data_IF_850546231589
#
_entry.id   IF_850546231589
#
_cell.length_a   1.000
_cell.length_b   1.000
_cell.length_c   1.000
_cell.angle_alpha   90.00
_cell.angle_beta   90.00
_cell.angle_gamma   90.00
#
_symmetry.space_group_name_H-M   'P 1'
#
loop_
_entity.id
_entity.type
_entity.pdbx_description
1 polymer ?
#
# COMPACT_ATOMS: atom_id res chain seq x y z
N UNK A 1 -3.87 62.08 -34.04
CA UNK A 1 -3.38 60.46 -34.37
C UNK A 1 -2.64 59.80 -33.05
N UNK A 2 -3.96 59.48 -32.27
CA UNK A 2 -3.41 58.82 -30.85
C UNK A 2 -3.54 57.39 -31.19
N UNK A 3 -2.56 56.76 -31.16
CA UNK A 3 -2.49 55.21 -31.22
C UNK A 3 -3.00 54.10 -29.61
N UNK A 4 -4.13 53.72 -29.81
CA UNK A 4 -3.55 52.62 -28.29
C UNK A 4 -3.50 51.32 -28.61
N UNK A 5 -2.88 50.97 -27.86
CA UNK A 5 -1.69 50.05 -27.57
C UNK A 5 -2.80 49.32 -26.73
N UNK A 6 -3.58 48.35 -27.70
CA UNK A 6 -4.29 46.99 -26.79
C UNK A 6 -3.80 46.05 -26.41
N UNK A 7 -3.24 46.06 -24.74
CA UNK A 7 -2.59 44.56 -24.13
C UNK A 7 -3.78 43.59 -23.81
N UNK A 8 -3.29 42.87 -25.05
CA UNK A 8 -3.87 41.44 -25.08
C UNK A 8 -3.35 40.37 -23.63
N UNK A 9 -3.99 40.28 -22.86
CA UNK A 9 -3.61 38.99 -21.80
C UNK A 9 -4.31 37.75 -22.01
N UNK A 10 -3.20 37.17 -22.49
CA UNK A 10 -3.28 35.44 -22.88
C UNK A 10 -3.39 35.16 -21.42
N UNK A 11 -4.81 34.48 -21.03
CA UNK A 11 -4.63 34.00 -19.96
C UNK A 11 -4.60 32.08 -20.04
N UNK A 12 -3.34 32.05 -19.61
CA UNK A 12 -3.20 30.75 -19.53
C UNK A 12 -4.01 29.46 -18.42
N UNK A 13 -5.25 29.42 -19.47
CA UNK A 13 -5.81 28.13 -18.72
C UNK A 13 -4.68 27.18 -18.40
N UNK A 14 -4.22 26.66 -17.04
CA UNK A 14 -3.68 25.47 -16.72
C UNK A 14 -4.39 24.54 -16.61
N UNK A 15 -4.82 23.41 -17.63
CA UNK A 15 -5.78 22.05 -17.72
C UNK A 15 -4.94 21.35 -16.66
N UNK A 16 -5.47 21.23 -15.50
CA UNK A 16 -5.26 20.11 -14.24
C UNK A 16 -5.82 18.75 -15.11
N UNK A 17 -4.85 18.38 -16.08
CA UNK A 17 -5.56 16.80 -16.54
C UNK A 17 -5.20 16.06 -15.31
N UNK A 18 -6.16 15.24 -14.85
CA UNK A 18 -6.11 14.03 -14.30
C UNK A 18 -5.54 13.07 -14.21
N UNK A 19 -4.37 13.31 -14.27
CA UNK A 19 -3.57 11.99 -14.50
C UNK A 19 -3.83 10.75 -13.60
N UNK A 20 -4.39 9.63 -14.46
CA UNK A 20 -4.04 8.44 -13.50
C UNK A 20 -2.83 8.54 -12.57
N UNK A 21 -3.30 8.03 -10.89
CA UNK A 21 -2.08 8.24 -10.50
C UNK A 21 -0.61 7.19 -10.66
N UNK A 22 0.08 7.92 -10.99
CA UNK A 22 1.75 6.85 -10.92
C UNK A 22 1.84 5.68 -10.15
N UNK A 23 2.40 4.26 -10.72
CA UNK A 23 2.48 3.53 -9.53
C UNK A 23 3.37 4.00 -8.71
N UNK A 24 2.97 3.70 -7.49
CA UNK A 24 3.79 3.74 -6.07
C UNK A 24 5.61 3.56 -6.28
N UNK A 25 6.59 4.61 -6.35
CA UNK A 25 8.04 3.88 -6.49
C UNK A 25 8.44 4.07 -5.63
N UNK A 26 9.67 3.38 -5.33
CA UNK A 26 11.03 4.20 -4.37
C UNK A 26 11.36 5.87 -4.25
N UNK A 27 11.26 6.36 -3.31
CA UNK A 27 11.44 8.00 -3.37
C UNK A 27 9.68 8.27 -3.31
N UNK A 28 8.60 8.06 -3.68
CA UNK A 28 7.26 8.10 -3.57
C UNK A 28 6.90 8.50 -2.45
N UNK A 29 6.06 9.52 -2.01
CA UNK A 29 5.46 9.78 -0.76
C UNK A 29 4.16 8.23 -0.49
N UNK A 30 3.83 8.30 0.57
CA UNK A 30 2.93 7.16 0.72
C UNK A 30 1.22 7.70 0.47
N UNK A 31 0.41 6.75 0.07
CA UNK A 31 -0.55 7.86 -0.51
C UNK A 31 -1.55 8.30 0.41
N UNK A 32 -1.87 9.07 0.22
CA UNK A 32 -3.22 9.35 0.78
C UNK A 32 -4.64 8.79 0.45
N UNK A 33 -4.63 7.76 1.10
CA UNK A 33 -6.19 7.30 0.75
C UNK A 33 -6.90 6.51 2.62
N UNK A 34 -7.64 6.66 2.44
CA UNK A 34 -8.43 5.75 3.95
C UNK A 34 -9.19 4.34 3.23
N UNK A 35 -9.32 3.75 4.09
CA UNK A 35 -10.12 2.65 3.97
C UNK A 35 -10.42 1.50 5.42
N UNK A 36 -11.13 0.86 5.49
CA UNK A 36 -11.50 0.31 6.06
C UNK A 36 -11.05 -1.13 6.53
N UNK A 37 -10.27 -1.55 7.82
CA UNK A 37 -9.82 -2.47 8.20
C UNK A 37 -10.98 -3.74 8.41
N UNK A 38 -10.14 -4.85 8.62
CA UNK A 38 -10.88 -5.87 9.35
C UNK A 38 -12.41 -5.75 10.10
N UNK A 39 -12.41 -4.98 10.77
CA UNK A 39 -13.18 -4.42 11.54
C UNK A 39 -14.57 -3.37 11.65
N UNK A 40 -13.97 -2.52 10.25
CA UNK A 40 -14.84 -1.53 9.72
C UNK A 40 -14.25 -0.34 9.93
N UNK A 41 -13.05 -0.40 10.90
CA UNK A 41 -12.38 1.00 11.50
C UNK A 41 -12.09 1.57 10.15
N UNK A 42 -12.03 3.00 9.99
CA UNK A 42 -11.48 3.10 8.66
C UNK A 42 -9.83 4.38 9.28
N UNK A 43 -9.13 3.54 8.49
CA UNK A 43 -7.55 3.45 7.91
C UNK A 43 -6.87 4.76 7.47
N UNK A 44 -6.75 5.67 8.09
CA UNK A 44 -5.62 6.41 6.69
C UNK A 44 -4.53 6.41 6.67
N UNK A 45 -3.87 5.41 5.39
CA UNK A 45 -2.45 4.76 5.02
C UNK A 45 -1.24 5.53 5.26
N UNK A 46 -1.61 7.28 4.62
CA UNK A 46 -0.55 7.91 4.46
C UNK A 46 -0.42 8.50 5.95
N UNK A 47 -1.31 8.72 7.54
CA UNK A 47 -1.23 9.41 8.24
C UNK A 47 -0.20 8.15 9.57
N UNK A 48 -0.68 6.31 9.13
CA UNK A 48 0.09 5.48 9.63
C UNK A 48 1.31 5.25 9.06
N UNK A 49 1.60 5.60 7.90
CA UNK A 49 2.99 6.01 7.04
C UNK A 49 3.73 6.77 7.43
N UNK A 50 3.53 7.57 8.10
CA UNK A 50 3.96 9.04 8.07
C UNK A 50 5.58 9.40 8.85
N UNK A 51 5.54 7.98 9.62
CA UNK A 51 6.47 7.71 11.07
C UNK A 51 6.80 6.28 11.06
N UNK A 52 8.24 6.25 11.26
CA UNK A 52 8.71 4.71 11.22
C UNK A 52 8.71 3.73 9.89
N UNK A 53 8.33 2.84 10.19
CA UNK A 53 8.44 1.80 8.91
C UNK A 53 7.14 0.79 9.19
N UNK A 54 6.55 1.23 7.60
CA UNK A 54 5.31 0.10 6.98
C UNK A 54 5.26 -0.06 5.91
N UNK A 55 5.02 -1.56 5.77
CA UNK A 55 4.94 -2.52 5.17
C UNK A 55 3.56 -2.34 4.91
N UNK A 56 3.17 -2.64 3.36
CA UNK A 56 1.78 -2.50 2.93
C UNK A 56 2.53 -3.83 1.83
N UNK A 57 1.45 -4.82 1.91
CA UNK A 57 1.36 -6.12 0.80
C UNK A 57 -0.13 -6.62 0.35
N UNK A 58 -0.10 -6.35 -0.85
CA UNK A 58 -0.98 -6.93 -1.55
C UNK A 58 -1.48 -8.09 -2.22
N UNK A 59 -2.59 -8.34 -1.68
CA UNK A 59 -3.02 -10.20 -2.30
C UNK A 59 -4.17 -10.28 -2.90
N UNK A 60 -4.29 -11.51 -4.12
CA UNK A 60 -6.20 -11.56 -4.72
C UNK A 60 -6.63 -11.82 -3.93
N UNK A 61 -6.78 -12.88 -2.84
CA UNK A 61 -8.19 -13.19 -2.19
C UNK A 61 -7.60 -13.94 -0.79
N UNK A 62 -8.48 -13.35 0.15
CA UNK A 62 -8.04 -14.17 1.47
C UNK A 62 -8.21 -15.67 1.32
N UNK A 63 -7.97 -16.10 2.58
CA UNK A 63 -7.78 -17.11 2.91
C UNK A 63 -7.98 -18.22 1.56
N UNK A 64 -6.82 -18.23 0.14
CA UNK A 64 -6.35 -18.98 -0.55
C UNK A 64 -4.97 -19.62 0.02
N UNK A 65 -4.38 -20.72 -0.95
CA UNK A 65 -3.14 -21.29 -0.48
C UNK A 65 -2.26 -20.15 -0.34
N UNK A 66 -1.89 -19.27 -1.59
CA UNK A 66 -0.72 -18.33 -1.71
C UNK A 66 -0.75 -17.08 -0.54
N UNK A 67 -1.98 -16.95 -0.29
CA UNK A 67 -2.34 -15.56 0.44
C UNK A 67 -2.13 -16.01 1.41
N UNK A 68 -2.78 -17.12 2.01
CA UNK A 68 -2.13 -18.04 3.64
C UNK A 68 -0.76 -18.14 3.75
N UNK A 69 0.34 -18.22 2.75
CA UNK A 69 1.47 -18.59 3.17
C UNK A 69 2.15 -17.32 3.76
N UNK A 70 2.04 -16.25 2.39
CA UNK A 70 2.08 -14.80 2.74
C UNK A 70 1.85 -14.49 3.79
N UNK A 71 0.46 -14.23 3.93
CA UNK A 71 0.30 -13.83 5.50
C UNK A 71 0.84 -14.54 6.91
N UNK A 72 1.03 -15.83 6.26
CA UNK A 72 1.72 -16.24 7.41
C UNK A 72 3.30 -16.35 7.50
N UNK A 73 4.00 -16.10 6.68
CA UNK A 73 5.25 -15.98 6.21
C UNK A 73 5.63 -14.65 7.54
N UNK A 74 4.65 -13.22 7.32
CA UNK A 74 4.77 -12.22 8.10
C UNK A 74 4.10 -12.29 9.47
N UNK A 75 3.41 -12.94 9.68
CA UNK A 75 2.77 -13.65 11.17
C UNK A 75 4.26 -14.28 12.41
N UNK A 76 4.89 -15.35 11.45
CA UNK A 76 5.98 -15.59 11.67
C UNK A 76 7.16 -15.24 12.36
N UNK A 77 7.44 -13.65 11.58
CA UNK A 77 8.40 -13.46 11.40
C UNK A 77 8.72 -11.70 12.40
N UNK A 78 6.94 -11.97 13.11
CA UNK A 78 6.17 -11.10 13.54
C UNK A 78 7.27 -10.07 14.86
N UNK A 79 7.81 -11.05 15.37
CA UNK A 79 8.23 -10.73 16.75
C UNK A 79 9.61 -9.89 16.08
N UNK A 80 10.34 -9.96 15.04
CA UNK A 80 10.95 -9.95 14.11
C UNK A 80 11.29 -8.33 13.87
N UNK A 81 9.85 -8.33 12.66
CA UNK A 81 9.52 -7.18 12.49
C UNK A 81 8.89 -6.02 13.09
N UNK A 82 8.69 -6.76 14.54
CA UNK A 82 8.18 -5.41 15.62
C UNK A 82 9.70 -4.72 16.04
N UNK A 83 10.47 -5.78 16.40
CA UNK A 83 12.07 -5.39 16.96
C UNK A 83 12.43 -4.13 16.04
N UNK A 84 11.91 -3.90 14.78
CA UNK A 84 12.47 -3.17 13.80
C UNK A 84 11.70 -2.35 13.88
N UNK A 85 10.32 -2.01 14.50
CA UNK A 85 9.15 -1.03 14.63
C UNK A 85 8.39 -1.25 13.14
N UNK A 86 8.65 -2.34 12.31
CA UNK A 86 7.39 -2.32 11.37
C UNK A 86 6.31 -2.53 11.59
N UNK A 87 5.26 -1.77 10.86
CA UNK A 87 4.38 -1.54 10.73
C UNK A 87 3.52 -2.47 9.61
N UNK A 88 2.51 -3.55 9.99
CA UNK A 88 2.15 -4.22 8.76
C UNK A 88 0.62 -3.88 8.16
N UNK A 89 0.37 -3.99 6.69
CA UNK A 89 -1.49 -3.75 6.44
C UNK A 89 -0.97 -4.53 5.56
N UNK A 90 -1.89 -5.63 5.19
CA UNK A 90 -2.28 -6.62 4.43
C UNK A 90 -3.47 -5.98 3.20
N UNK A 91 -3.76 -6.08 1.93
CA UNK A 91 -4.61 -5.21 1.20
C UNK A 91 -5.42 -6.38 0.41
N UNK A 92 -6.59 -6.67 0.72
CA UNK A 92 -6.87 -7.08 -1.12
C UNK A 92 -8.63 -6.50 -1.29
N UNK A 93 -9.11 -7.14 -2.32
CA UNK A 93 -10.21 -6.54 -2.64
C UNK A 93 -12.21 -7.65 -1.73
N UNK A 94 -11.09 -7.65 -1.03
CA UNK A 94 -11.93 -8.90 -0.29
C UNK A 94 -13.23 -7.81 0.99
N UNK A 95 -13.98 -8.27 1.21
CA UNK A 95 -14.85 -7.19 2.32
C UNK A 95 -14.39 -7.63 3.87
N UNK A 96 -14.62 -6.75 4.83
CA UNK A 96 -14.58 -6.59 6.41
C UNK A 96 -14.49 -7.76 6.63
N UNK A 97 -15.64 -8.98 6.23
CA UNK A 97 -16.00 -10.34 7.35
C UNK A 97 -15.32 -10.97 6.43
N UNK A 98 -14.60 -10.88 5.28
CA UNK A 98 -13.94 -12.39 4.70
C UNK A 98 -12.57 -11.54 5.30
N UNK A 99 -11.51 -10.68 5.42
CA UNK A 99 -10.30 -10.26 5.73
C UNK A 99 -10.91 -10.27 7.65
N UNK A 100 -11.55 -9.90 8.06
CA UNK A 100 -11.92 -10.37 9.50
C UNK A 100 -12.12 -12.00 9.98
N UNK A 101 -12.33 -13.21 9.16
CA UNK A 101 -12.45 -14.42 9.16
C UNK A 101 -11.10 -14.96 8.79
N UNK A 102 -10.33 -14.28 7.54
CA UNK A 102 -8.93 -15.07 7.39
C UNK A 102 -7.92 -14.14 8.64
N UNK A 103 -8.20 -13.12 9.04
CA UNK A 103 -6.67 -12.65 10.15
C UNK A 103 -7.39 -13.94 11.51
N UNK A 104 -8.15 -13.79 11.74
CA UNK A 104 -8.79 -14.72 12.91
C UNK A 104 -8.53 -16.51 12.81
N UNK A 105 -8.85 -16.99 11.65
CA UNK A 105 -8.31 -18.35 11.25
C UNK A 105 -6.80 -18.65 11.33
N UNK A 106 -6.07 -17.68 10.95
CA UNK A 106 -4.68 -17.55 10.92
C UNK A 106 -3.68 -16.94 11.86
N UNK A 107 -4.44 -16.01 12.70
CA UNK A 107 -4.43 -15.31 14.19
C UNK A 107 -3.01 -14.62 13.54
N UNK A 108 -3.10 -13.99 12.43
CA UNK A 108 -2.75 -12.40 11.94
C UNK A 108 -2.65 -11.28 12.93
N UNK A 109 -1.20 -11.05 13.31
CA UNK A 109 -1.07 -10.12 14.59
C UNK A 109 -1.46 -8.59 14.17
N UNK A 110 -1.77 -8.08 12.49
CA UNK A 110 -1.44 -6.91 11.63
C UNK A 110 -2.56 -6.73 10.96
N UNK A 111 -3.13 -5.48 11.17
CA UNK A 111 -4.52 -5.03 10.15
C UNK A 111 -5.02 -5.65 9.00
N UNK A 112 -5.73 -5.68 8.00
CA UNK A 112 -5.91 -6.24 6.82
C UNK A 112 -7.18 -5.33 6.33
N UNK A 113 -6.29 -4.45 5.78
CA UNK A 113 -7.63 -3.52 5.14
C UNK A 113 -8.08 -4.08 3.62
N UNK A 114 -10.14 -4.00 3.72
CA UNK A 114 -11.05 -4.49 2.82
C UNK A 114 -11.06 -3.41 2.28
N UNK A 115 -10.26 -3.47 0.82
CA UNK A 115 -10.49 -2.50 -0.39
C UNK A 115 -11.64 -2.85 -1.48
N UNK A 116 -12.90 -2.83 -1.03
CA UNK A 116 -13.82 -3.55 -2.16
C UNK A 116 -14.22 -2.25 -3.33
N UNK A 117 -13.63 -1.12 -3.10
CA UNK A 117 -13.76 -0.32 -4.10
C UNK A 117 -12.38 -0.25 -4.69
N UNK A 118 -11.68 -0.43 -4.77
CA UNK A 118 -9.91 -0.62 -5.59
C UNK A 118 -9.68 0.79 -4.95
N UNK A 119 -10.06 1.58 -4.42
CA UNK A 119 -9.46 2.98 -4.06
C UNK A 119 -7.74 3.03 -3.30
N UNK A 120 -7.52 1.74 -2.67
CA UNK A 120 -6.01 2.00 -2.13
C UNK A 120 -5.50 1.20 -3.45
N UNK A 121 -5.53 -0.27 -3.88
CA UNK A 121 -4.80 -1.00 -5.33
C UNK A 121 -4.92 0.39 -6.90
N UNK A 122 -6.05 1.27 -6.36
CA UNK A 122 -5.50 2.63 -7.59
C UNK A 122 -4.57 3.42 -6.94
N UNK A 123 -4.82 3.79 -5.58
CA UNK A 123 -3.88 4.98 -5.15
C UNK A 123 -2.16 4.42 -5.41
N UNK A 124 -2.15 3.19 -5.18
CA UNK A 124 -0.86 2.12 -5.02
C UNK A 124 -0.82 1.79 -6.53
N UNK A 125 -1.19 2.47 -7.52
CA UNK A 125 -1.02 1.65 -8.77
C UNK A 125 -1.19 0.23 -8.70
N UNK A 126 -1.71 0.03 -8.02
CA UNK A 126 -1.58 -1.91 -7.72
C UNK A 126 -2.81 -2.79 -9.49
N UNK A 127 -2.07 -3.19 -10.09
CA UNK A 127 -3.10 -3.54 -10.70
C UNK A 127 -4.34 -4.54 -10.09
N UNK A 128 -5.71 -4.67 -10.36
CA UNK A 128 -6.53 -5.22 -10.46
C UNK A 128 -7.32 -6.69 -11.34
N UNK A 129 -6.66 -7.11 -11.82
CA UNK A 129 -7.13 -7.88 -12.88
C UNK A 129 -8.28 -8.83 -12.18
N UNK A 130 -9.45 -8.79 -13.31
CA UNK A 130 -10.47 -9.83 -12.60
C UNK A 130 -11.09 -9.32 -11.30
N UNK A 131 -11.24 -8.03 -11.05
CA UNK A 131 -11.44 -8.00 -9.53
C UNK A 131 -10.22 -8.08 -8.49
N UNK A 132 -9.59 -8.97 -8.58
CA UNK A 132 -8.31 -9.09 -7.16
C UNK A 132 -7.22 -8.05 -7.64
N UNK A 133 -6.72 -8.08 -6.45
CA UNK A 133 -4.98 -7.26 -6.26
C UNK A 133 -3.90 -7.80 -6.86
N UNK A 134 -3.49 -7.61 -7.45
CA UNK A 134 -2.46 -8.20 -7.98
C UNK A 134 -1.16 -8.08 -6.96
N UNK A 135 -0.63 -9.65 -6.64
CA UNK A 135 0.73 -9.59 -5.50
C UNK A 135 1.70 -8.82 -5.31
N UNK A 136 2.06 -7.54 -5.04
CA UNK A 136 3.15 -6.64 -4.80
C UNK A 136 2.96 -6.24 -3.23
N UNK A 137 3.92 -5.63 -2.82
CA UNK A 137 4.69 -5.14 -1.38
C UNK A 137 5.32 -3.66 -1.90
N UNK A 138 5.04 -2.40 -0.86
CA UNK A 138 6.23 -1.63 -0.94
C UNK A 138 6.42 -1.64 0.97
N UNK A 139 7.28 -0.75 0.95
CA UNK A 139 7.96 -0.93 2.17
C UNK A 139 8.16 0.80 2.25
N UNK A 140 7.55 1.45 2.96
CA UNK A 140 7.84 3.25 3.27
C UNK A 140 8.74 2.77 4.58
N UNK A 141 9.53 4.13 5.29
CA UNK A 141 10.21 4.82 5.75
C UNK A 141 9.86 6.29 6.01
N UNK A 142 9.23 6.56 7.13
CA UNK A 142 9.21 8.25 7.18
C UNK A 142 8.69 9.13 6.37
N UNK A 143 7.13 8.25 5.96
CA UNK A 143 6.39 8.83 4.49
C UNK A 143 7.20 8.60 3.18
N UNK A 144 8.23 7.81 3.07
CA UNK A 144 8.69 7.94 1.76
C UNK A 144 8.90 6.16 1.19
N UNK A 145 8.70 5.87 0.16
CA UNK A 145 9.06 4.43 -0.34
C UNK A 145 10.50 4.07 -0.44
N UNK A 146 11.03 3.14 0.05
CA UNK A 146 12.23 2.44 0.54
C UNK A 146 12.20 1.33 -0.33
N UNK A 147 11.08 0.51 -0.61
CA UNK A 147 11.56 -0.72 -1.62
C UNK A 147 9.78 -1.34 -2.21
N UNK A 148 10.06 -1.66 -2.95
CA UNK A 148 8.97 -2.09 -4.27
C UNK A 148 9.33 -3.28 -4.39
N UNK A 149 8.15 -4.61 -4.27
CA UNK A 149 8.43 -5.67 -4.90
C UNK A 149 7.14 -6.06 -5.97
N UNK A 150 7.27 -5.94 -6.97
CA UNK A 150 5.76 -5.46 -7.69
C UNK A 150 5.77 -7.45 -7.80
N UNK A 151 6.16 -8.31 -7.78
CA UNK A 151 6.05 -9.77 -7.62
C UNK A 151 6.50 -10.36 -6.47
N UNK A 152 5.35 -10.36 -5.74
CA UNK A 152 6.17 -10.29 -4.12
C UNK A 152 5.73 -11.94 -3.78
N UNK A 153 6.92 -12.71 -3.14
CA UNK A 153 6.74 -14.40 -2.67
C UNK A 153 5.30 -14.56 -1.90
N UNK A 154 5.67 -15.53 -1.91
CA UNK A 154 4.05 -16.62 -0.80
C UNK A 154 4.89 -16.79 0.04
N UNK A 155 5.50 -17.61 0.15
CA UNK A 155 6.57 -18.05 1.29
C UNK A 155 7.41 -17.69 2.23
N UNK A 156 8.10 -16.36 1.11
CA UNK A 156 9.47 -15.38 1.61
C UNK A 156 9.05 -14.49 1.85
N UNK A 157 8.07 -13.57 2.15
CA UNK A 157 7.78 -12.28 1.80
C UNK A 157 8.46 -11.58 3.20
N UNK A 158 8.52 -12.31 4.39
CA UNK A 158 8.79 -11.54 5.75
C UNK A 158 10.57 -11.33 5.53
N UNK A 159 11.15 -12.90 5.07
CA UNK A 159 12.44 -12.70 5.10
C UNK A 159 13.15 -11.93 3.65
N UNK A 160 12.39 -11.51 2.92
CA UNK A 160 12.81 -10.47 1.59
C UNK A 160 12.70 -9.23 2.29
N UNK A 161 11.38 -8.87 3.27
CA UNK A 161 11.65 -7.56 3.57
C UNK A 161 12.81 -7.25 4.98
N UNK A 162 12.71 -8.24 5.75
CA UNK A 162 13.89 -8.51 6.66
C UNK A 162 15.63 -8.38 6.64
N UNK A 163 15.79 -8.95 5.41
CA UNK A 163 17.36 -8.83 4.57
C UNK A 163 17.60 -7.28 3.87
N UNK A 164 15.97 -7.07 3.40
CA UNK A 164 16.25 -5.86 3.00
C UNK A 164 16.95 -4.76 3.70
N UNK A 165 16.11 -4.73 5.27
CA UNK A 165 16.13 -4.14 5.59
C UNK A 165 17.64 -3.78 6.95
N UNK A 166 18.30 -5.10 6.92
CA UNK A 166 19.59 -5.51 7.35
C UNK A 166 20.68 -4.97 6.72
N UNK A 167 20.17 -4.77 4.96
CA UNK A 167 21.16 -4.11 3.86
C UNK A 167 21.49 -2.79 3.93
N UNK A 168 20.38 -1.89 4.48
CA UNK A 168 20.43 -0.40 4.85
C UNK A 168 20.97 0.06 5.90
N UNK A 169 21.17 -1.03 6.91
CA UNK A 169 22.21 -0.54 7.92
C UNK A 169 23.65 -0.47 8.48
N UNK A 170 24.16 -1.27 7.25
CA UNK A 170 25.37 -1.34 7.03
C UNK A 170 25.68 0.05 6.41
#
# INVERSE_FOLDING_TARGET
>A
MRFTLSLMTCSLLSCFGASSPEPVQVGSAVPAVTCNDQTGQAVDVAKEGAKGLLLVYFYPKADTPGCTKQGCSLRDSWAELGKLGVKVFGVSTDSEADQKAFKEKYKLPFALLADKNKEVCKAFGVSTTLGYASRTAFLFRDGKCIWVDPKSSTSDQASVVLSFLESQTK
#
